data_IF_102286260939
#
_entry.id   IF_102286260939
#
_cell.length_a   1.000
_cell.length_b   1.000
_cell.length_c   1.000
_cell.angle_alpha   90.00
_cell.angle_beta   90.00
_cell.angle_gamma   90.00
#
_symmetry.space_group_name_H-M   'P 1'
#
loop_
_entity.id
_entity.type
_entity.pdbx_description
1 polymer ?
#
# COMPACT_ATOMS: atom_id res chain seq x y z
N UNK A 1 -21.23 -53.85 -19.73
CA UNK A 1 -20.46 -52.72 -20.61
C UNK A 1 -21.45 -51.72 -20.08
N UNK A 2 -21.05 -50.64 -19.15
CA UNK A 2 -21.68 -49.11 -18.61
C UNK A 2 -20.92 -48.51 -19.14
N UNK A 3 -21.42 -47.25 -19.93
CA UNK A 3 -21.03 -46.19 -20.47
C UNK A 3 -20.34 -45.12 -19.56
N UNK A 4 -19.14 -44.90 -19.43
CA UNK A 4 -18.82 -43.69 -19.13
C UNK A 4 -19.18 -42.38 -19.26
N UNK A 5 -19.32 -41.40 -18.42
CA UNK A 5 -19.25 -40.12 -18.27
C UNK A 5 -18.47 -39.10 -18.39
N UNK A 6 -18.69 -38.08 -19.00
CA UNK A 6 -17.92 -37.34 -19.74
C UNK A 6 -17.26 -36.33 -18.60
N UNK A 7 -16.10 -36.18 -17.94
CA UNK A 7 -15.91 -35.01 -17.37
C UNK A 7 -16.20 -33.73 -17.78
N UNK A 8 -16.94 -32.60 -17.52
CA UNK A 8 -17.36 -31.09 -17.57
C UNK A 8 -16.12 -30.46 -17.12
N UNK A 9 -15.38 -29.97 -18.18
CA UNK A 9 -13.99 -29.02 -17.72
C UNK A 9 -14.91 -27.74 -18.11
N UNK A 10 -14.94 -27.06 -16.27
CA UNK A 10 -15.50 -25.99 -15.77
C UNK A 10 -14.18 -24.82 -16.27
N UNK A 11 -14.20 -24.53 -17.29
CA UNK A 11 -13.62 -23.20 -18.04
C UNK A 11 -13.53 -22.05 -16.73
N UNK A 12 -12.98 -21.92 -15.81
CA UNK A 12 -12.93 -20.77 -14.91
C UNK A 12 -12.53 -18.81 -16.24
N UNK A 13 -13.29 -18.66 -16.40
CA UNK A 13 -13.72 -17.49 -17.03
C UNK A 13 -12.38 -16.25 -16.21
N UNK A 14 -11.64 -15.98 -16.64
CA UNK A 14 -11.05 -14.71 -15.63
C UNK A 14 -11.97 -13.51 -15.77
N UNK A 15 -12.37 -13.14 -14.88
CA UNK A 15 -13.45 -11.82 -15.05
C UNK A 15 -12.22 -10.46 -15.73
N UNK A 16 -12.86 -10.43 -16.94
CA UNK A 16 -11.97 -9.16 -17.48
C UNK A 16 -12.46 -8.04 -17.17
N UNK A 17 -12.46 -7.22 -15.94
CA UNK A 17 -12.84 -5.78 -15.75
C UNK A 17 -13.12 -4.82 -17.36
N UNK A 18 -14.26 -4.66 -17.86
CA UNK A 18 -13.83 -3.57 -19.43
C UNK A 18 -13.76 -2.59 -18.81
N UNK A 19 -13.14 -2.61 -20.17
CA UNK A 19 -11.83 -0.60 -19.84
C UNK A 19 -13.61 0.35 -19.68
N UNK A 20 -12.46 0.96 -18.83
CA UNK A 20 -13.12 2.34 -18.24
C UNK A 20 -13.24 3.16 -19.71
N UNK A 21 -14.78 3.85 -19.66
CA UNK A 21 -15.05 4.99 -20.62
C UNK A 21 -13.89 6.03 -20.56
N UNK A 22 -13.81 6.98 -21.35
CA UNK A 22 -13.08 8.04 -21.45
C UNK A 22 -13.80 8.76 -20.58
N UNK A 23 -14.90 8.94 -19.91
CA UNK A 23 -15.68 9.62 -18.79
C UNK A 23 -15.16 8.96 -17.80
N UNK A 24 -15.51 8.07 -17.44
CA UNK A 24 -14.67 7.10 -16.81
C UNK A 24 -13.15 7.19 -16.10
N UNK A 25 -12.71 6.90 -17.21
CA UNK A 25 -11.27 7.20 -16.88
C UNK A 25 -11.23 9.58 -16.42
N UNK A 26 -11.67 9.85 -16.70
CA UNK A 26 -11.87 11.74 -16.71
C UNK A 26 -11.86 11.60 -14.88
N UNK A 27 -12.78 11.21 -14.31
CA UNK A 27 -13.40 11.25 -13.56
C UNK A 27 -12.44 10.39 -12.40
N UNK A 28 -12.22 9.34 -12.61
CA UNK A 28 -11.10 8.85 -12.01
C UNK A 28 -9.96 9.68 -11.79
N UNK A 29 -9.11 10.14 -12.78
CA UNK A 29 -8.11 11.00 -12.63
C UNK A 29 -8.53 12.15 -11.90
N UNK A 30 -9.43 13.22 -11.80
CA UNK A 30 -10.18 13.77 -10.98
C UNK A 30 -10.53 13.48 -9.58
N UNK A 31 -10.86 12.56 -9.21
CA UNK A 31 -10.88 12.16 -7.77
C UNK A 31 -9.27 11.95 -7.37
N UNK A 32 -8.41 10.97 -8.12
CA UNK A 32 -7.17 10.83 -7.30
C UNK A 32 -6.18 12.34 -7.44
N UNK A 33 -6.81 13.42 -8.25
CA UNK A 33 -5.98 14.74 -8.20
C UNK A 33 -6.85 15.36 -6.55
N UNK A 34 -7.79 14.91 -6.16
CA UNK A 34 -8.26 15.41 -4.97
C UNK A 34 -7.83 15.16 -3.88
N UNK A 35 -7.88 13.68 -3.95
CA UNK A 35 -7.14 12.67 -3.03
C UNK A 35 -5.33 13.16 -2.85
N UNK A 36 -4.95 13.49 -3.76
CA UNK A 36 -3.31 13.93 -3.71
C UNK A 36 -3.23 15.57 -3.04
N UNK A 37 -4.14 16.45 -3.45
CA UNK A 37 -4.20 17.48 -2.87
C UNK A 37 -4.70 17.39 -1.22
N UNK A 38 -5.66 16.73 -0.61
CA UNK A 38 -6.10 16.37 0.65
C UNK A 38 -4.88 15.56 1.30
N UNK A 39 -4.01 14.69 0.60
CA UNK A 39 -2.76 14.34 1.24
C UNK A 39 -1.73 15.05 1.81
N UNK A 40 -1.42 15.88 0.74
CA UNK A 40 -0.46 17.31 0.73
C UNK A 40 -1.26 18.16 2.13
N UNK A 41 -1.95 18.40 1.98
CA UNK A 41 -2.84 19.62 3.08
C UNK A 41 -2.81 19.03 4.57
N UNK A 42 -3.39 17.73 4.51
CA UNK A 42 -3.60 16.52 5.87
C UNK A 42 -2.22 16.46 6.29
N UNK A 43 -1.06 16.09 5.42
CA UNK A 43 0.40 16.22 5.55
C UNK A 43 0.76 17.35 6.28
N UNK A 44 0.67 18.79 5.69
CA UNK A 44 1.57 19.78 6.37
C UNK A 44 0.26 20.46 7.65
N UNK A 45 -0.93 20.28 7.83
CA UNK A 45 -1.59 21.09 8.61
C UNK A 45 -2.35 19.91 9.87
N UNK A 46 -2.20 18.58 9.49
CA UNK A 46 -2.84 17.97 10.17
C UNK A 46 -4.44 17.72 9.68
N UNK A 47 -5.23 16.43 9.86
CA UNK A 47 -6.28 15.92 9.62
C UNK A 47 -7.32 17.48 9.88
N UNK A 48 -7.26 17.53 11.18
CA UNK A 48 -8.01 18.60 12.00
C UNK A 48 -8.19 20.42 11.48
N UNK A 49 -6.81 20.75 10.74
CA UNK A 49 -6.29 21.82 10.25
C UNK A 49 -7.05 22.06 8.62
N UNK A 50 -7.26 21.30 8.00
CA UNK A 50 -7.58 20.86 7.11
C UNK A 50 -9.58 21.24 6.85
N UNK A 51 -10.19 22.02 5.91
CA UNK A 51 -11.39 21.80 5.01
C UNK A 51 -11.31 21.12 3.98
N UNK A 52 -12.53 20.72 3.52
CA UNK A 52 -12.77 20.00 2.21
C UNK A 52 -12.92 21.10 1.38
N UNK A 53 -13.65 22.13 1.33
CA UNK A 53 -13.25 23.18 1.00
C UNK A 53 -11.84 24.26 0.18
N UNK A 54 -11.22 24.23 0.87
CA UNK A 54 -9.52 24.09 0.90
C UNK A 54 -9.59 23.08 0.13
N UNK A 55 -9.34 21.96 0.37
CA UNK A 55 -8.96 20.97 -0.80
C UNK A 55 -9.14 21.35 -2.02
N UNK A 56 -10.90 21.42 -2.28
CA UNK A 56 -11.36 21.60 -3.33
C UNK A 56 -10.56 22.76 -3.90
N UNK A 57 -10.52 23.74 -3.49
CA UNK A 57 -9.77 25.29 -4.21
C UNK A 57 -8.42 24.69 -4.53
N UNK A 58 -7.63 23.92 -3.75
CA UNK A 58 -6.36 23.59 -4.50
C UNK A 58 -6.43 23.04 -5.69
N UNK A 59 -7.33 22.26 -6.28
CA UNK A 59 -7.44 21.61 -7.50
C UNK A 59 -8.23 22.62 -8.14
N UNK A 60 -9.34 23.61 -8.05
CA UNK A 60 -10.17 23.85 -8.92
C UNK A 60 -11.18 23.35 -9.12
N UNK A 61 -11.59 22.66 -7.96
CA UNK A 61 -13.45 22.57 -7.31
C UNK A 61 -14.04 22.94 -6.48
N UNK A 62 -14.95 23.79 -6.74
CA UNK A 62 -15.88 24.07 -5.74
C UNK A 62 -16.07 22.97 -4.43
N UNK A 63 -16.48 23.40 -3.72
CA UNK A 63 -17.06 23.35 -2.30
C UNK A 63 -18.23 22.49 -2.13
N UNK A 64 -19.16 23.03 -2.88
CA UNK A 64 -20.59 22.12 -3.13
C UNK A 64 -20.14 21.10 -4.79
N UNK A 65 -19.00 21.26 -5.15
CA UNK A 65 -18.35 19.42 -6.07
C UNK A 65 -17.79 18.76 -5.16
N UNK A 66 -17.18 19.39 -4.43
CA UNK A 66 -16.75 18.04 -3.03
C UNK A 66 -17.32 17.17 -2.87
N UNK A 67 -18.52 18.01 -1.97
CA UNK A 67 -19.69 16.78 -1.54
C UNK A 67 -20.16 16.54 -2.41
N UNK A 68 -19.38 16.21 -3.46
CA UNK A 68 -20.81 15.13 -4.56
C UNK A 68 -20.15 14.07 -4.82
N UNK A 69 -18.49 14.10 -4.94
CA UNK A 69 -17.49 13.42 -4.62
C UNK A 69 -17.21 12.78 -2.82
N UNK A 70 -17.14 13.23 -1.76
CA UNK A 70 -16.94 13.40 -0.98
C UNK A 70 -17.87 13.25 0.39
N UNK A 71 -18.85 12.42 0.85
CA UNK A 71 -19.77 13.14 1.53
C UNK A 71 -19.24 14.11 2.65
N UNK A 72 -18.10 13.21 3.34
CA UNK A 72 -17.27 14.33 4.51
C UNK A 72 -16.10 14.51 4.43
N UNK A 73 -15.40 15.34 5.02
CA UNK A 73 -13.63 15.11 5.34
C UNK A 73 -12.89 13.58 6.22
N UNK A 74 -14.11 13.38 7.02
CA UNK A 74 -13.75 11.90 7.18
C UNK A 74 -14.07 10.66 6.05
N UNK A 75 -15.28 10.86 5.15
CA UNK A 75 -15.45 10.22 4.52
C UNK A 75 -13.72 9.98 2.83
N UNK A 76 -13.67 11.26 2.91
CA UNK A 76 -12.43 11.16 2.41
C UNK A 76 -11.09 10.94 2.77
N UNK A 77 -11.05 11.21 4.09
CA UNK A 77 -9.50 10.10 4.59
C UNK A 77 -10.11 9.26 4.76
N UNK A 78 -11.32 7.93 5.10
CA UNK A 78 -11.52 6.92 4.86
C UNK A 78 -10.99 6.14 3.15
N UNK A 79 -11.47 6.94 2.34
CA UNK A 79 -11.15 6.53 1.03
C UNK A 79 -9.48 6.88 0.31
N UNK A 80 -9.26 7.83 0.87
CA UNK A 80 -7.73 7.95 0.71
C UNK A 80 -6.92 6.78 1.36
N UNK A 81 -7.18 6.88 2.64
CA UNK A 81 -6.28 5.37 3.10
C UNK A 81 -6.44 4.44 2.59
N UNK A 82 -7.75 4.07 2.81
CA UNK A 82 -8.24 2.42 1.73
C UNK A 82 -7.39 2.12 0.79
N UNK A 83 -7.76 3.38 -0.24
CA UNK A 83 -7.31 3.24 -1.57
C UNK A 83 -5.61 2.64 -1.53
N UNK A 84 -5.09 3.04 -0.56
CA UNK A 84 -3.37 2.87 -0.35
C UNK A 84 -3.38 1.83 0.15
N UNK A 85 -3.90 1.34 1.36
CA UNK A 85 -3.65 0.17 1.83
C UNK A 85 -4.17 -1.09 0.41
N UNK A 86 -5.18 -0.88 0.65
CA UNK A 86 -5.60 -1.93 -1.17
C UNK A 86 -4.38 -1.66 -1.88
N UNK A 87 -3.23 -0.99 -2.33
CA UNK A 87 -2.83 -0.57 -3.68
C UNK A 87 -1.27 -1.48 -3.20
N UNK A 88 -1.05 -1.27 -1.84
CA UNK A 88 -0.08 -1.78 -0.91
C UNK A 88 0.00 -3.44 -0.78
N UNK A 89 -1.49 -3.90 -0.07
CA UNK A 89 -1.81 -5.37 -0.35
C UNK A 89 -1.76 -5.79 -1.70
N UNK A 90 -2.10 -5.42 -2.88
CA UNK A 90 -2.61 -6.04 -4.02
C UNK A 90 -1.36 -5.99 -4.94
N UNK A 91 -0.59 -4.99 -5.08
CA UNK A 91 0.69 -4.58 -5.43
C UNK A 91 1.75 -5.65 -4.99
N UNK A 92 1.98 -6.04 -3.69
CA UNK A 92 2.33 -6.88 -2.74
C UNK A 92 2.36 -8.67 -3.25
N UNK A 93 1.04 -8.68 -3.43
CA UNK A 93 0.41 -10.02 -4.26
C UNK A 93 0.74 -10.12 -5.53
N UNK A 94 0.89 -8.89 -6.40
CA UNK A 94 1.16 -8.98 -7.72
C UNK A 94 2.83 -9.70 -7.97
N UNK A 95 3.60 -8.88 -6.99
CA UNK A 95 4.84 -9.53 -6.90
C UNK A 95 5.23 -10.32 -6.35
N UNK A 96 4.50 -11.22 -4.99
CA UNK A 96 4.23 -12.66 -4.85
C UNK A 96 3.78 -13.42 -5.90
N UNK A 97 3.11 -13.34 -6.83
CA UNK A 97 2.19 -14.10 -7.82
C UNK A 97 3.45 -14.27 -9.24
N UNK A 98 4.62 -13.64 -9.01
CA UNK A 98 5.46 -13.25 -10.59
C UNK A 98 6.24 -14.96 -10.33
N UNK A 99 6.11 -15.56 -9.03
CA UNK A 99 6.89 -16.71 -9.26
C UNK A 99 8.21 -16.81 -8.87
N UNK A 100 8.71 -15.60 -8.42
CA UNK A 100 10.46 -15.38 -8.27
C UNK A 100 10.98 -16.52 -7.25
N UNK A 101 12.36 -16.36 -7.18
CA UNK A 101 12.99 -17.23 -5.85
C UNK A 101 12.77 -16.47 -5.04
N UNK A 102 12.81 -16.77 -3.58
CA UNK A 102 12.18 -16.00 -2.21
C UNK A 102 13.55 -14.96 -2.38
N UNK A 103 14.30 -14.63 -2.76
CA UNK A 103 15.50 -13.88 -2.41
C UNK A 103 15.15 -12.62 -3.20
N UNK A 104 14.79 -12.97 -5.02
CA UNK A 104 14.39 -11.84 -5.55
C UNK A 104 13.13 -11.33 -5.29
N UNK A 105 12.05 -12.31 -5.02
CA UNK A 105 10.55 -11.82 -4.81
C UNK A 105 10.63 -10.80 -3.44
N UNK A 106 11.32 -10.73 -2.47
CA UNK A 106 12.02 -9.87 -1.30
C UNK A 106 12.72 -8.50 -1.71
N UNK A 107 13.68 -8.57 -2.26
CA UNK A 107 14.22 -7.88 -3.12
C UNK A 107 13.13 -7.08 -4.26
N UNK A 108 12.34 -7.08 -4.86
CA UNK A 108 11.70 -7.21 -5.64
C UNK A 108 10.08 -5.81 -4.80
N UNK A 109 9.70 -6.87 -3.31
CA UNK A 109 8.71 -5.97 -2.56
C UNK A 109 9.35 -5.27 -2.11
N UNK A 110 10.82 -5.03 -1.63
CA UNK A 110 11.79 -3.77 -0.90
C UNK A 110 11.53 -2.91 -1.81
N UNK A 111 11.54 -2.94 -3.55
CA UNK A 111 11.55 -1.77 -3.99
C UNK A 111 10.56 -1.22 -4.33
N UNK A 112 9.34 -2.14 -4.82
CA UNK A 112 7.71 -1.58 -4.88
C UNK A 112 7.67 -1.00 -3.76
N UNK A 113 7.57 -1.26 -2.19
CA UNK A 113 7.46 -0.78 -1.33
C UNK A 113 8.33 0.68 -1.35
N UNK A 114 9.05 0.74 -1.31
CA UNK A 114 9.93 2.05 -1.37
C UNK A 114 9.36 3.01 -2.71
N UNK A 115 9.43 2.52 -3.21
CA UNK A 115 8.47 3.41 -4.78
C UNK A 115 7.22 3.99 -4.57
N UNK A 116 6.35 3.26 -3.53
CA UNK A 116 5.05 3.91 -2.89
C UNK A 116 5.72 4.92 -2.04
N UNK A 117 6.40 4.75 -1.11
CA UNK A 117 7.15 5.97 -0.44
C UNK A 117 7.44 7.08 -0.66
N UNK A 118 8.57 6.61 -1.88
CA UNK A 118 9.03 8.36 -2.27
C UNK A 118 8.48 8.88 -3.15
N UNK A 119 7.27 8.36 -4.12
CA UNK A 119 6.41 8.59 -4.74
C UNK A 119 4.54 9.15 -4.31
N UNK A 120 4.80 8.90 -2.79
CA UNK A 120 3.28 9.67 -2.05
C UNK A 120 3.67 9.98 -0.78
N UNK A 121 5.12 10.62 -0.02
CA UNK A 121 5.44 10.55 1.13
C UNK A 121 4.21 11.04 2.04
N UNK A 122 3.87 12.29 1.47
CA UNK A 122 2.24 12.65 1.91
C UNK A 122 1.26 11.57 2.36
N UNK A 123 1.17 10.76 1.63
CA UNK A 123 0.09 9.76 2.46
C UNK A 123 0.72 8.99 3.71
N UNK A 124 2.14 8.43 3.62
CA UNK A 124 2.87 7.54 4.65
C UNK A 124 2.54 8.60 6.37
N UNK A 125 2.90 10.09 5.76
CA UNK A 125 2.55 11.02 6.86
C UNK A 125 0.95 10.51 7.70
N UNK A 126 -0.15 11.33 6.82
CA UNK A 126 -1.04 10.86 7.24
C UNK A 126 -1.53 9.57 7.63
N UNK A 127 -1.02 8.62 7.15
CA UNK A 127 -1.54 7.07 7.79
C UNK A 127 -0.71 6.79 9.08
N UNK A 128 0.31 7.50 9.06
CA UNK A 128 0.95 7.31 10.74
C UNK A 128 0.56 8.37 11.74
N UNK A 129 -0.29 9.19 11.18
CA UNK A 129 -0.26 10.13 12.46
C UNK A 129 -2.40 9.91 12.48
N UNK A 130 -2.58 9.90 11.33
CA UNK A 130 -4.33 10.43 11.39
C UNK A 130 -5.04 8.74 11.41
N UNK A 131 -4.88 7.94 11.53
CA UNK A 131 -5.20 6.57 11.44
C UNK A 131 -6.63 6.72 12.56
N UNK A 132 -6.55 7.17 13.53
CA UNK A 132 -7.78 7.78 14.51
C UNK A 132 -8.53 8.22 14.12
N UNK A 133 -8.78 9.20 13.03
CA UNK A 133 -9.79 9.90 12.52
C UNK A 133 -10.56 9.22 11.58
N UNK A 134 -10.25 7.42 11.36
CA UNK A 134 -11.21 7.18 10.41
C UNK A 134 -12.55 6.26 11.17
N UNK A 135 -13.41 6.19 9.94
CA UNK A 135 -14.69 5.40 10.48
C UNK A 135 -14.39 4.16 11.45
N UNK A 136 -14.75 3.57 12.21
CA UNK A 136 -14.78 2.07 12.79
C UNK A 136 -14.27 0.88 11.95
N UNK A 137 -15.38 1.21 10.78
CA UNK A 137 -15.32 0.64 9.61
C UNK A 137 -14.29 0.44 8.55
N UNK A 138 -13.92 1.69 8.30
CA UNK A 138 -12.64 2.06 7.14
C UNK A 138 -11.30 1.54 8.17
N UNK A 139 -11.36 2.11 9.58
CA UNK A 139 -10.00 1.49 10.48
C UNK A 139 -10.12 -0.07 10.44
N UNK A 140 -10.88 -0.90 10.73
CA UNK A 140 -10.84 -2.53 10.30
C UNK A 140 -10.58 -3.01 9.40
N UNK A 141 -11.49 -2.32 8.29
CA UNK A 141 -10.91 -2.56 7.09
C UNK A 141 -8.88 -2.18 6.46
N UNK A 142 -8.93 -1.42 6.80
CA UNK A 142 -7.40 -0.38 6.68
C UNK A 142 -6.69 -1.63 7.48
N UNK A 143 -6.35 -1.84 8.52
CA UNK A 143 -5.92 -2.76 9.78
C UNK A 143 -5.97 -4.71 9.09
N UNK A 144 -6.90 -5.03 8.47
CA UNK A 144 -6.75 -5.61 8.15
C UNK A 144 -6.14 -6.28 6.81
N UNK A 145 -5.75 -4.74 5.99
CA UNK A 145 -5.17 -4.89 4.37
C UNK A 145 -3.65 -4.60 5.17
N UNK A 146 -3.43 -4.35 5.96
CA UNK A 146 -2.29 -4.06 6.43
C UNK A 146 -1.42 -5.02 6.84
N UNK A 147 -2.48 -5.91 7.73
CA UNK A 147 -1.65 -7.86 8.10
C UNK A 147 -1.84 -8.18 7.13
N UNK A 148 -2.75 -8.36 6.19
CA UNK A 148 -2.39 -9.06 4.89
C UNK A 148 -1.37 -8.94 4.43
N UNK A 149 -0.73 -7.44 3.67
CA UNK A 149 0.30 -7.04 3.51
C UNK A 149 1.98 -7.69 4.37
N UNK A 150 1.52 -7.50 5.69
CA UNK A 150 2.73 -7.91 6.34
C UNK A 150 2.57 -9.81 6.59
N UNK A 151 1.71 -10.09 6.43
CA UNK A 151 1.67 -11.59 6.20
C UNK A 151 2.38 -12.29 4.62
N UNK A 152 2.16 -11.54 3.65
CA UNK A 152 3.30 -11.53 2.34
C UNK A 152 4.35 -11.05 2.89
N UNK A 153 5.20 -10.47 3.50
CA UNK A 153 6.19 -10.48 3.39
C UNK A 153 6.70 -11.65 4.55
N UNK A 154 6.43 -11.82 5.58
CA UNK A 154 6.81 -12.49 6.29
C UNK A 154 6.74 -13.68 5.67
N UNK A 155 6.03 -14.50 4.83
CA UNK A 155 5.96 -15.68 4.10
C UNK A 155 6.91 -15.62 3.62
N UNK A 156 7.56 -14.62 2.47
CA UNK A 156 8.77 -14.65 1.41
C UNK A 156 10.16 -14.62 2.45
N UNK A 157 9.50 -14.25 3.73
CA UNK A 157 11.70 -14.09 4.50
C UNK A 157 11.45 -15.15 4.86
N UNK A 158 10.21 -16.01 5.29
CA UNK A 158 10.55 -17.37 6.14
C UNK A 158 10.77 -18.53 4.88
N UNK A 159 10.63 -18.55 3.70
CA UNK A 159 11.34 -19.09 2.68
C UNK A 159 12.51 -18.78 2.04
N UNK A 160 13.05 -17.44 2.26
CA UNK A 160 13.78 -17.34 1.92
C UNK A 160 15.37 -17.74 3.14
N UNK A 161 15.22 -17.92 4.60
CA UNK A 161 15.37 -18.32 5.37
C UNK A 161 15.36 -19.95 5.37
N UNK A 162 14.64 -20.75 4.77
CA UNK A 162 14.55 -22.23 4.65
C UNK A 162 15.29 -22.55 3.40
N UNK A 163 15.05 -21.74 2.72
CA UNK A 163 16.13 -22.10 1.22
C UNK A 163 17.25 -21.68 2.00
N UNK A 164 18.11 -20.96 2.46
CA UNK A 164 19.36 -20.82 2.43
C UNK A 164 19.94 -21.45 4.14
N UNK A 165 19.16 -22.81 4.46
CA UNK A 165 19.08 -23.14 5.61
C UNK A 165 19.15 -23.01 7.02
N UNK A 166 18.54 -21.51 7.00
CA UNK A 166 18.16 -21.06 8.07
C UNK A 166 16.83 -21.55 8.80
N UNK A 167 17.28 -21.58 10.27
CA UNK A 167 15.91 -21.51 10.88
C UNK A 167 15.03 -19.97 11.43
N UNK A 168 14.24 -19.82 11.10
CA UNK A 168 13.49 -18.49 11.54
C UNK A 168 12.27 -18.83 12.12
N UNK A 169 11.54 -18.60 13.76
CA UNK A 169 10.80 -18.91 13.95
C UNK A 169 9.25 -17.14 12.98
N UNK A 170 8.18 -17.75 13.36
CA UNK A 170 7.43 -16.92 12.41
C UNK A 170 7.34 -15.59 13.21
N UNK A 171 6.81 -15.70 14.89
CA UNK A 171 7.12 -14.43 15.58
C UNK A 171 8.26 -13.67 15.24
N UNK A 172 9.60 -14.05 15.54
CA UNK A 172 10.65 -13.26 14.75
C UNK A 172 10.33 -12.70 13.48
N UNK A 173 10.03 -13.23 12.55
CA UNK A 173 9.80 -13.06 11.04
C UNK A 173 9.12 -11.82 10.79
N UNK A 174 7.97 -11.53 11.72
CA UNK A 174 7.27 -10.59 12.09
C UNK A 174 7.51 -9.45 12.83
N UNK A 175 8.44 -9.49 13.45
CA UNK A 175 9.24 -8.59 14.27
C UNK A 175 10.46 -7.68 13.11
N UNK A 176 10.95 -8.62 12.69
CA UNK A 176 11.87 -8.37 11.40
C UNK A 176 11.23 -7.30 10.66
N UNK A 177 9.80 -7.59 9.95
CA UNK A 177 9.50 -7.10 8.91
C UNK A 177 8.55 -6.02 9.36
N UNK A 178 7.99 -6.03 10.52
CA UNK A 178 7.21 -4.37 11.67
C UNK A 178 8.73 -3.42 11.79
N UNK A 179 10.11 -3.84 12.48
CA UNK A 179 10.98 -2.90 12.46
C UNK A 179 11.31 -2.70 11.12
N UNK A 180 11.46 -3.13 10.23
CA UNK A 180 11.54 -2.68 8.88
C UNK A 180 10.86 -1.43 8.09
N UNK A 181 9.50 -2.01 8.09
CA UNK A 181 8.34 -1.01 7.50
C UNK A 181 8.83 0.28 8.89
N UNK A 182 8.50 0.25 9.94
CA UNK A 182 8.84 1.68 10.68
C UNK A 182 10.37 2.07 10.38
N UNK A 183 11.22 1.57 10.00
CA UNK A 183 12.51 2.47 9.07
C UNK A 183 12.20 2.48 7.77
N UNK A 184 11.60 2.47 6.84
CA UNK A 184 11.33 2.74 5.64
C UNK A 184 9.77 3.95 5.90
N UNK A 185 8.65 3.55 6.73
CA UNK A 185 8.50 4.66 7.07
C UNK A 185 8.42 5.97 7.63
N UNK A 186 9.33 6.08 8.36
CA UNK A 186 10.17 7.19 8.82
C UNK A 186 11.02 8.00 7.45
N UNK A 187 10.68 7.57 6.54
CA UNK A 187 11.26 8.23 5.31
C UNK A 187 10.84 9.50 5.28
N UNK A 188 9.56 10.42 5.32
CA UNK A 188 9.25 11.54 4.92
C UNK A 188 9.76 12.49 5.91
N UNK A 189 10.36 11.50 6.86
CA UNK A 189 11.15 12.73 7.79
C UNK A 189 12.79 12.75 8.37
N UNK A 190 13.60 12.55 7.06
CA UNK A 190 15.02 12.06 7.18
C UNK A 190 14.92 13.40 6.20
N UNK A 191 16.37 13.67 6.40
CA UNK A 191 17.42 14.91 5.69
C UNK A 191 16.80 14.58 3.88
N UNK A 192 16.19 15.82 3.45
CA UNK A 192 16.56 15.64 2.11
C UNK A 192 17.76 15.16 1.04
N UNK A 193 17.47 13.72 0.53
CA UNK A 193 18.12 13.38 -0.50
C UNK A 193 17.56 13.32 -2.18
N UNK A 194 18.39 13.37 -2.73
CA UNK A 194 17.55 12.72 -4.30
C UNK A 194 16.71 11.31 -4.18
N UNK A 195 15.95 11.33 -4.90
CA UNK A 195 15.12 10.10 -5.23
C UNK A 195 15.98 9.15 -5.43
N UNK A 196 17.14 8.94 -6.27
CA UNK A 196 17.77 7.68 -6.84
C UNK A 196 18.94 7.02 -5.32
N UNK A 197 19.24 8.47 -4.54
CA UNK A 197 20.30 7.89 -3.58
C UNK A 197 19.36 7.57 -2.72
N UNK A 198 18.09 8.09 -2.14
CA UNK A 198 16.92 7.75 -1.23
C UNK A 198 16.68 6.42 -1.14
N UNK A 199 16.04 6.00 -2.63
CA UNK A 199 16.27 4.30 -2.80
C UNK A 199 16.89 3.46 -2.47
N UNK A 200 18.37 3.61 -3.15
CA UNK A 200 19.60 3.51 -3.01
C UNK A 200 19.98 2.80 -1.19
N UNK A 201 19.75 4.22 -0.63
CA UNK A 201 20.31 3.94 0.87
C UNK A 201 18.61 2.91 1.60
N UNK A 202 17.31 3.24 1.32
CA UNK A 202 16.51 2.66 1.79
C UNK A 202 16.44 1.42 1.48
N UNK A 203 16.69 1.49 0.48
CA UNK A 203 16.74 -0.24 -0.39
C UNK A 203 18.21 -1.47 0.54
N UNK A 204 19.35 -1.02 0.73
CA UNK A 204 20.36 -1.23 1.65
C UNK A 204 20.07 -1.85 3.64
N UNK A 205 19.43 -0.65 3.71
CA UNK A 205 18.40 -0.88 5.29
C UNK A 205 18.01 -1.55 5.39
N UNK A 206 16.59 -1.85 4.33
CA UNK A 206 15.43 -2.58 4.31
C UNK A 206 16.03 -4.01 4.43
N UNK A 207 16.93 -4.34 3.62
CA UNK A 207 17.72 -5.63 3.45
C UNK A 207 18.46 -5.96 4.27
N UNK A 208 18.97 -5.34 5.22
CA UNK A 208 20.00 -5.38 6.23
C UNK A 208 19.18 -5.44 7.46
N UNK A 209 17.92 -5.01 7.39
CA UNK A 209 16.85 -4.99 8.62
C UNK A 209 16.55 -6.77 8.87
N UNK A 210 16.12 -6.93 7.03
CA UNK A 210 15.04 -8.36 6.99
C UNK A 210 16.10 -9.82 7.35
N UNK A 211 17.40 -9.32 6.83
CA UNK A 211 18.61 -10.47 6.67
C UNK A 211 19.76 -10.91 8.23
N UNK A 212 19.13 -10.02 8.70
CA UNK A 212 20.13 -9.74 10.18
C UNK A 212 20.43 -11.27 10.99
N UNK A 213 21.24 -11.50 11.28
CA UNK A 213 21.61 -12.96 11.51
C UNK A 213 21.18 -12.77 13.37
N UNK A 214 20.63 -13.39 13.43
CA UNK A 214 20.06 -13.80 15.00
C UNK A 214 21.12 -14.10 15.80
N UNK A 215 22.23 -13.73 16.85
CA UNK A 215 22.83 -14.10 17.39
C UNK A 215 22.38 -15.51 18.24
#
# INVERSE_FOLDING_TARGET
MTPADPVETATLAASVTPPLTKRGEAKAARRREMLDAAARQMAARGFAGVRLEDIGGAVGVSGPAMYRHFASKTDLLDQMLLDISRRLRDGGAEVVDRGLPPAETLEALIHFHIDVLVTKPDLIVVQDRDLHNLTPEANHEVRSLQRRYVEQWVDVLLALMTERGATLAQPEARVRVHAMFGLLNSSPRLPALDSARLRTVLTAMATAALECAAG
#
